data_IF_685430831932
#
_entry.id   IF_685430831932
#
_cell.length_a   1.000
_cell.length_b   1.000
_cell.length_c   1.000
_cell.angle_alpha   90.00
_cell.angle_beta   90.00
_cell.angle_gamma   90.00
#
_symmetry.space_group_name_H-M   'P 1'
#
loop_
_entity.id
_entity.type
_entity.pdbx_description
1 polymer ?
#
# COMPACT_ATOMS: atom_id res chain seq x y z
N UNK A 1 -30.42 -20.21 5.45
CA UNK A 1 -28.85 -19.96 5.02
C UNK A 1 -28.66 -18.98 6.46
N UNK A 2 -27.16 -19.05 7.06
CA UNK A 2 -26.32 -18.30 8.12
C UNK A 2 -25.17 -17.91 7.49
N UNK A 3 -25.36 -16.35 7.90
CA UNK A 3 -24.12 -15.57 7.50
C UNK A 3 -23.91 -14.98 8.57
N UNK A 4 -21.96 -14.78 8.91
CA UNK A 4 -21.29 -13.62 9.66
C UNK A 4 -20.12 -13.47 9.22
N UNK A 5 -20.09 -12.26 9.25
CA UNK A 5 -18.74 -11.78 9.16
C UNK A 5 -18.03 -10.86 10.29
N UNK A 6 -16.89 -10.98 10.49
CA UNK A 6 -15.80 -10.01 11.41
C UNK A 6 -14.91 -9.26 10.54
N UNK A 7 -14.88 -7.85 10.82
CA UNK A 7 -13.95 -7.02 10.04
C UNK A 7 -12.89 -5.92 11.12
N UNK A 8 -11.86 -6.46 11.05
CA UNK A 8 -11.24 -5.51 12.14
C UNK A 8 -9.84 -4.88 11.30
N UNK A 9 -10.09 -3.49 11.57
CA UNK A 9 -9.37 -2.52 10.50
C UNK A 9 -8.47 -1.54 11.99
N UNK A 10 -7.16 -1.50 11.58
CA UNK A 10 -6.35 -0.61 12.67
C UNK A 10 -5.43 -0.04 11.93
N UNK A 11 -5.26 1.53 12.42
CA UNK A 11 -4.17 2.15 12.07
C UNK A 11 -3.25 2.64 12.73
N UNK A 12 -2.21 2.70 12.39
CA UNK A 12 -0.78 2.85 13.12
C UNK A 12 -0.15 4.23 12.77
N UNK A 13 0.11 4.94 13.40
CA UNK A 13 0.94 6.44 12.86
C UNK A 13 1.71 7.04 14.07
N UNK A 14 2.76 7.78 14.19
CA UNK A 14 3.29 8.33 14.98
C UNK A 14 2.82 9.35 15.99
N UNK A 15 1.74 9.79 15.46
CA UNK A 15 0.23 10.24 16.22
C UNK A 15 -0.01 9.53 17.40
N UNK A 16 -0.54 7.65 17.33
CA UNK A 16 -0.65 6.97 17.80
C UNK A 16 0.44 6.39 19.01
N UNK A 17 1.75 7.31 18.94
CA UNK A 17 2.67 6.96 19.95
C UNK A 17 3.00 7.92 20.57
N UNK A 18 2.54 9.31 20.30
CA UNK A 18 2.70 10.32 21.25
C UNK A 18 2.14 10.60 22.18
N UNK A 19 2.84 9.68 22.87
CA UNK A 19 3.22 9.84 24.78
C UNK A 19 3.11 10.86 24.90
N UNK A 20 1.24 11.20 26.34
CA UNK A 20 1.60 12.67 26.57
C UNK A 20 2.89 13.55 27.67
N UNK A 21 3.58 12.79 27.71
CA UNK A 21 5.00 13.74 28.64
C UNK A 21 5.76 14.37 28.16
N UNK A 22 5.95 14.81 26.89
CA UNK A 22 6.75 15.72 26.66
C UNK A 22 5.95 17.00 26.70
N UNK A 23 6.42 18.06 27.43
CA UNK A 23 6.43 19.29 27.57
C UNK A 23 7.28 19.92 28.63
N UNK A 24 9.03 19.58 28.52
CA UNK A 24 9.81 20.21 28.26
C UNK A 24 11.69 19.33 27.73
N UNK A 25 11.64 19.58 26.39
CA UNK A 25 12.95 20.38 26.39
C UNK A 25 12.92 19.92 24.69
N UNK A 26 12.81 21.64 24.15
CA UNK A 26 13.28 21.89 22.74
C UNK A 26 14.80 21.63 22.69
N UNK A 27 14.88 20.98 21.13
CA UNK A 27 16.06 20.87 20.30
C UNK A 27 16.73 19.79 20.95
N UNK A 28 17.01 19.22 19.36
CA UNK A 28 17.71 18.04 18.81
C UNK A 28 17.71 16.49 19.12
N UNK A 29 17.19 16.16 18.01
CA UNK A 29 17.33 14.72 17.72
C UNK A 29 17.05 13.34 18.12
N UNK A 30 15.55 13.18 18.65
CA UNK A 30 15.27 12.43 19.29
C UNK A 30 13.88 11.95 19.39
N UNK A 31 12.98 12.83 18.03
CA UNK A 31 11.87 12.18 17.93
C UNK A 31 11.97 11.48 16.22
N UNK A 32 11.99 10.44 15.69
CA UNK A 32 11.87 9.89 14.91
C UNK A 32 13.03 10.39 13.70
N UNK A 33 14.51 9.48 13.57
CA UNK A 33 14.98 10.20 12.38
C UNK A 33 14.52 9.50 11.00
N UNK A 34 13.19 8.81 11.24
CA UNK A 34 12.30 8.47 10.13
C UNK A 34 10.40 9.44 9.98
N UNK A 35 11.17 10.46 8.70
CA UNK A 35 9.65 10.93 8.84
C UNK A 35 8.26 9.99 8.40
N UNK A 36 6.99 10.82 8.34
CA UNK A 36 6.16 10.29 8.84
C UNK A 36 5.63 8.98 8.45
N UNK A 37 5.13 8.00 9.08
CA UNK A 37 5.17 6.50 8.64
C UNK A 37 3.51 6.47 9.14
N UNK A 38 2.82 5.65 8.57
CA UNK A 38 2.06 4.83 8.67
C UNK A 38 1.87 3.55 7.81
N UNK A 39 1.02 2.49 9.31
CA UNK A 39 0.61 1.37 8.64
C UNK A 39 -0.91 0.90 9.01
N UNK A 40 -1.43 0.13 8.05
CA UNK A 40 -2.68 -0.13 7.93
C UNK A 40 -2.66 -1.50 7.86
N UNK A 41 -3.67 -2.03 8.89
CA UNK A 41 -3.63 -3.42 9.38
C UNK A 41 -4.94 -4.06 9.53
N UNK A 42 -5.50 -4.67 7.88
CA UNK A 42 -7.12 -5.23 8.23
C UNK A 42 -7.20 -6.61 8.13
N UNK A 43 -7.88 -7.12 8.55
CA UNK A 43 -8.64 -8.46 8.69
C UNK A 43 -10.10 -8.54 8.63
N UNK A 44 -10.17 -9.57 8.08
CA UNK A 44 -11.81 -10.16 7.61
C UNK A 44 -11.70 -11.43 7.48
N UNK A 45 -13.22 -11.71 8.50
CA UNK A 45 -13.24 -12.88 8.55
C UNK A 45 -14.84 -13.38 8.40
N UNK A 46 -15.47 -14.06 7.09
CA UNK A 46 -16.40 -14.34 7.19
C UNK A 46 -17.25 -15.72 6.90
N UNK A 47 -18.29 -15.71 7.17
CA UNK A 47 -18.66 -17.76 7.54
C UNK A 47 -20.11 -17.42 6.91
N UNK A 48 -20.48 -18.39 5.87
CA UNK A 48 -21.69 -18.69 5.60
C UNK A 48 -22.02 -20.11 5.02
N UNK A 49 -23.27 -20.47 5.34
CA UNK A 49 -23.71 -21.64 5.33
C UNK A 49 -24.98 -21.70 4.32
N UNK A 50 -25.28 -22.13 3.15
CA UNK A 50 -26.40 -21.84 2.13
C UNK A 50 -27.03 -23.16 2.50
N UNK A 51 -27.91 -23.56 2.43
CA UNK A 51 -28.71 -24.79 2.01
C UNK A 51 -28.60 -24.78 0.54
N UNK A 52 -28.76 -26.15 0.21
CA UNK A 52 -28.15 -26.35 -0.91
C UNK A 52 -29.35 -27.37 -1.35
N UNK A 53 -30.09 -26.74 -2.56
CA UNK A 53 -31.17 -26.99 -3.21
C UNK A 53 -31.07 -27.95 -4.27
N UNK A 54 -30.06 -28.57 -4.67
CA UNK A 54 -29.93 -29.70 -5.27
C UNK A 54 -29.41 -30.79 -4.09
N UNK A 55 -29.72 -30.77 -3.25
CA UNK A 55 -29.21 -31.99 -2.16
C UNK A 55 -30.81 -32.37 -2.28
N UNK A 56 -32.28 -31.85 -2.85
CA UNK A 56 -33.49 -32.30 -2.65
C UNK A 56 -34.33 -32.70 -4.16
N UNK A 57 -33.31 -32.44 -5.33
CA UNK A 57 -33.44 -33.05 -6.38
C UNK A 57 -32.76 -33.79 -7.33
N UNK A 58 -31.78 -34.21 -7.11
CA UNK A 58 -30.59 -35.45 -7.13
C UNK A 58 -30.53 -36.70 -6.55
N UNK A 59 -30.68 -37.88 -6.81
CA UNK A 59 -30.56 -38.70 -6.82
C UNK A 59 -28.94 -39.06 -6.48
N UNK A 60 -28.11 -38.20 -6.19
CA UNK A 60 -26.53 -38.50 -5.59
C UNK A 60 -26.48 -38.63 -3.99
N UNK A 61 -26.09 -39.37 -3.38
CA UNK A 61 -26.06 -39.84 -2.24
C UNK A 61 -24.90 -38.71 -1.86
N UNK A 62 -23.80 -38.21 -2.64
CA UNK A 62 -22.61 -37.78 -1.81
C UNK A 62 -22.80 -36.11 -1.97
N UNK A 63 -24.22 -35.66 -2.24
CA UNK A 63 -24.32 -34.28 -1.99
C UNK A 63 -24.26 -33.61 -0.45
N UNK A 64 -23.62 -32.85 -0.13
CA UNK A 64 -23.91 -32.22 0.91
C UNK A 64 -24.82 -31.05 1.08
N UNK A 65 -25.26 -31.19 1.96
CA UNK A 65 -26.84 -30.65 2.42
C UNK A 65 -26.43 -29.32 2.18
N UNK A 66 -25.43 -29.15 3.40
CA UNK A 66 -25.38 -27.20 3.42
C UNK A 66 -23.59 -26.42 2.80
N UNK A 67 -23.71 -25.83 1.81
CA UNK A 67 -22.69 -25.69 1.49
C UNK A 67 -22.07 -24.64 2.49
N UNK A 68 -20.80 -24.83 3.02
CA UNK A 68 -19.90 -24.30 3.80
C UNK A 68 -18.78 -23.30 3.04
N UNK A 69 -18.82 -21.82 3.09
CA UNK A 69 -17.89 -21.05 2.47
C UNK A 69 -17.23 -20.26 3.88
N UNK A 70 -15.86 -20.52 3.78
CA UNK A 70 -15.21 -20.01 5.35
C UNK A 70 -14.18 -18.52 4.63
N UNK A 71 -14.26 -17.83 4.40
CA UNK A 71 -13.23 -16.94 4.00
C UNK A 71 -12.62 -15.73 5.34
N UNK A 72 -11.27 -16.10 5.26
CA UNK A 72 -10.52 -15.62 6.12
C UNK A 72 -9.36 -14.85 5.71
N UNK A 73 -9.38 -13.48 5.75
CA UNK A 73 -7.95 -12.48 5.22
C UNK A 73 -7.61 -11.74 6.01
N UNK A 74 -5.94 -11.52 5.80
CA UNK A 74 -5.34 -10.65 6.67
C UNK A 74 -4.40 -9.39 5.53
N UNK A 75 -4.64 -8.29 5.96
CA UNK A 75 -4.01 -7.22 4.38
C UNK A 75 -3.28 -6.39 5.35
N UNK A 76 -1.84 -6.59 5.36
CA UNK A 76 -0.93 -5.32 5.86
C UNK A 76 -0.74 -4.30 4.57
N UNK A 77 -0.83 -3.22 5.06
CA UNK A 77 -0.14 -2.14 3.59
C UNK A 77 0.44 -1.02 4.94
N UNK A 78 1.42 -0.13 4.50
CA UNK A 78 1.86 0.70 4.79
C UNK A 78 2.68 1.98 3.81
N UNK A 79 2.72 2.57 4.37
CA UNK A 79 3.59 4.02 3.43
C UNK A 79 4.65 4.05 5.07
N UNK A 80 6.00 4.81 4.49
CA UNK A 80 6.80 5.12 5.10
C UNK A 80 7.58 6.12 4.22
N UNK A 81 7.68 7.27 5.27
CA UNK A 81 8.90 8.06 4.23
C UNK A 81 10.14 8.56 5.46
N UNK A 82 11.05 7.36 4.58
CA UNK A 82 12.35 7.27 5.58
C UNK A 82 13.11 9.25 5.52
N UNK A 83 13.11 10.03 4.55
CA UNK A 83 13.49 11.00 4.63
C UNK A 83 12.24 11.85 3.53
N UNK A 84 12.62 13.59 3.39
CA UNK A 84 11.72 14.12 2.40
C UNK A 84 11.50 13.88 1.19
N UNK A 85 12.59 13.00 0.60
CA UNK A 85 12.88 12.94 -0.91
C UNK A 85 12.55 11.30 -1.00
N UNK A 86 12.29 10.37 0.19
CA UNK A 86 12.30 8.78 -0.15
C UNK A 86 11.36 8.42 0.25
N UNK A 87 10.32 8.00 -0.31
CA UNK A 87 8.76 7.31 0.29
C UNK A 87 8.93 5.53 0.10
N UNK A 88 8.73 4.79 0.82
CA UNK A 88 8.47 3.33 0.18
C UNK A 88 6.98 2.84 0.75
N UNK A 89 5.94 2.81 -0.31
CA UNK A 89 4.78 1.82 0.12
C UNK A 89 4.92 0.51 0.13
N UNK A 90 4.53 -0.18 1.06
CA UNK A 90 4.47 -1.42 0.66
C UNK A 90 2.66 -2.43 0.64
N UNK A 91 2.11 -3.16 0.49
CA UNK A 91 1.08 -3.85 0.86
C UNK A 91 1.11 -5.32 0.21
N UNK A 92 0.54 -6.21 1.48
CA UNK A 92 1.02 -7.56 1.34
C UNK A 92 -0.68 -7.90 1.92
N UNK A 93 -1.22 -8.97 1.39
CA UNK A 93 -2.47 -10.32 2.03
C UNK A 93 -2.08 -11.72 2.24
N UNK A 94 -2.58 -12.13 2.85
CA UNK A 94 -2.77 -13.34 3.17
C UNK A 94 -4.28 -14.01 3.58
N UNK A 95 -4.72 -14.92 2.40
CA UNK A 95 -5.68 -15.88 2.51
C UNK A 95 -5.65 -17.14 3.51
N UNK A 96 -6.03 -16.88 4.27
CA UNK A 96 -6.08 -18.20 5.42
C UNK A 96 -6.60 -19.07 4.84
N UNK A 97 -7.57 -19.00 4.27
CA UNK A 97 -8.96 -20.35 3.84
C UNK A 97 -8.05 -20.54 2.76
N UNK A 98 -7.36 -19.82 1.95
CA UNK A 98 -6.75 -20.90 0.60
C UNK A 98 -5.23 -21.03 0.95
N UNK A 99 -4.91 -20.46 2.10
CA UNK A 99 -3.57 -20.68 2.19
C UNK A 99 -2.30 -20.01 1.25
N UNK A 100 -3.45 -18.91 0.70
CA UNK A 100 -1.97 -18.31 -0.42
C UNK A 100 -1.59 -16.55 0.03
N UNK A 101 -0.44 -16.36 -0.12
CA UNK A 101 -0.03 -15.11 -0.55
C UNK A 101 -1.19 -14.36 -1.53
N UNK A 102 -1.49 -13.50 -1.16
CA UNK A 102 -2.35 -12.53 -2.12
C UNK A 102 -1.59 -11.31 -2.69
N UNK A 103 -2.37 -10.60 -3.31
CA UNK A 103 -1.25 -9.64 -4.14
C UNK A 103 -0.18 -8.78 -3.19
N UNK A 104 1.41 -8.97 -3.16
CA UNK A 104 2.35 -8.20 -2.19
C UNK A 104 2.59 -6.84 -3.76
N UNK A 105 2.81 -5.82 -3.18
CA UNK A 105 3.40 -5.09 -3.98
C UNK A 105 4.28 -4.30 -2.88
N UNK A 106 5.25 -3.96 -3.27
CA UNK A 106 6.68 -2.95 -3.07
C UNK A 106 6.41 -1.61 -4.21
N UNK A 107 6.29 -0.51 -3.32
CA UNK A 107 6.32 0.76 -3.83
C UNK A 107 7.52 2.02 -3.49
N UNK A 108 8.74 2.15 -4.01
CA UNK A 108 9.42 3.15 -4.14
C UNK A 108 9.60 3.95 -4.55
N UNK A 109 9.95 5.44 -4.10
CA UNK A 109 9.59 6.54 -4.81
C UNK A 109 10.95 7.67 -4.08
N UNK A 110 11.95 7.77 -5.33
CA UNK A 110 12.59 9.24 -4.76
C UNK A 110 12.67 10.05 -5.75
N UNK A 111 12.40 11.28 -4.80
CA UNK A 111 13.13 12.80 -5.21
C UNK A 111 14.45 12.90 -5.18
N UNK A 112 15.02 13.27 -7.08
CA UNK A 112 16.34 13.70 -6.91
C UNK A 112 16.51 15.16 -7.43
N UNK A 113 15.57 16.42 -7.19
CA UNK A 113 15.17 17.42 -7.13
C UNK A 113 14.54 17.89 -8.62
N UNK A 114 15.39 17.46 -9.90
CA UNK A 114 14.72 17.41 -11.52
C UNK A 114 14.36 16.40 -11.72
N UNK A 115 14.84 14.95 -11.14
CA UNK A 115 14.45 13.98 -11.46
C UNK A 115 13.59 13.05 -10.58
N UNK A 116 12.65 12.51 -10.61
CA UNK A 116 12.24 11.25 -9.97
C UNK A 116 12.09 10.32 -10.26
N UNK A 117 12.67 9.33 -9.53
CA UNK A 117 12.55 7.79 -9.49
C UNK A 117 11.08 7.07 -9.12
N UNK A 118 10.90 5.99 -9.50
CA UNK A 118 9.95 5.23 -8.90
C UNK A 118 10.39 3.67 -9.51
N UNK A 119 10.39 2.85 -8.63
CA UNK A 119 10.37 1.28 -8.41
C UNK A 119 9.07 0.54 -7.94
N UNK A 120 8.26 -0.39 -9.03
CA UNK A 120 7.27 -0.87 -7.98
C UNK A 120 7.62 -2.67 -8.62
N UNK A 121 7.50 -3.48 -7.69
CA UNK A 121 7.72 -4.35 -7.53
C UNK A 121 6.32 -5.64 -6.73
N UNK A 122 6.11 -6.71 -7.51
CA UNK A 122 4.59 -7.34 -7.36
C UNK A 122 5.58 -8.56 -7.57
N UNK A 123 5.98 -9.36 -6.63
CA UNK A 123 6.42 -10.46 -6.35
C UNK A 123 5.54 -11.86 -6.56
N UNK A 124 4.37 -11.48 -6.31
CA UNK A 124 3.16 -12.93 -6.60
C UNK A 124 1.80 -12.22 -7.22
N UNK A 125 1.29 -12.68 -7.57
CA UNK A 125 -0.08 -13.18 -8.34
C UNK A 125 -0.19 -12.79 -9.88
N UNK A 126 -1.27 -12.72 -10.49
CA UNK A 126 -1.01 -12.63 -11.76
C UNK A 126 -0.59 -11.98 -13.00
N UNK A 127 0.12 -10.70 -11.85
CA UNK A 127 0.53 -9.29 -12.27
C UNK A 127 2.10 -9.24 -11.71
N UNK A 128 2.28 -10.36 -11.81
CA UNK A 128 3.98 -10.20 -11.71
C UNK A 128 4.71 -9.97 -12.31
N UNK A 129 5.68 -8.92 -11.42
CA UNK A 129 6.61 -7.89 -12.37
C UNK A 129 7.50 -6.44 -11.66
N UNK A 130 8.29 -6.34 -12.21
CA UNK A 130 9.04 -4.79 -11.77
C UNK A 130 8.60 -3.86 -13.12
N UNK A 131 8.31 -2.33 -11.69
CA UNK A 131 8.15 -1.14 -13.29
C UNK A 131 9.27 -0.38 -12.69
N UNK A 132 10.24 -0.04 -13.34
CA UNK A 132 10.94 1.05 -13.09
C UNK A 132 11.12 2.37 -14.06
N UNK A 133 10.95 3.39 -13.27
CA UNK A 133 11.13 4.65 -14.43
C UNK A 133 11.58 5.67 -13.70
N UNK A 134 12.33 6.41 -14.48
CA UNK A 134 13.14 8.19 -14.28
C UNK A 134 12.29 8.82 -15.37
N UNK A 135 12.05 9.53 -14.61
CA UNK A 135 10.87 11.08 -14.92
C UNK A 135 12.14 12.51 -15.18
N UNK A 136 11.98 13.38 -16.01
CA UNK A 136 12.55 15.00 -15.26
C UNK A 136 11.11 15.87 -14.65
N UNK A 137 11.62 16.18 -14.12
CA UNK A 137 10.68 17.33 -13.88
C UNK A 137 10.15 18.57 -14.17
N UNK A 138 9.31 18.99 -14.88
CA UNK A 138 8.98 19.62 -16.17
C UNK A 138 9.51 21.27 -15.30
N UNK A 139 9.29 21.06 -14.00
CA UNK A 139 9.97 22.96 -13.67
C UNK A 139 11.43 23.00 -13.98
N UNK A 140 12.34 22.12 -14.38
CA UNK A 140 13.79 22.86 -14.38
C UNK A 140 13.62 23.58 -15.96
N UNK A 141 13.50 23.37 -16.84
CA UNK A 141 12.58 23.27 -18.31
C UNK A 141 12.97 24.94 -18.60
N UNK A 142 12.51 25.71 -17.26
CA UNK A 142 11.72 27.17 -17.25
C UNK A 142 13.35 28.18 -17.53
N UNK A 143 14.07 27.70 -17.04
CA UNK A 143 15.44 28.74 -15.92
C UNK A 143 16.00 28.58 -17.18
N UNK A 144 16.07 28.14 -18.33
CA UNK A 144 17.16 28.14 -19.36
C UNK A 144 16.98 28.96 -20.78
N UNK A 145 16.05 29.96 -20.56
CA UNK A 145 15.58 31.18 -21.52
C UNK A 145 16.67 32.21 -21.54
N UNK A 146 17.91 31.70 -21.84
CA UNK A 146 19.14 32.74 -22.20
C UNK A 146 18.72 33.52 -22.99
N UNK A 147 18.19 34.81 -23.04
CA UNK A 147 17.84 35.76 -24.14
C UNK A 147 19.12 36.50 -24.46
N UNK A 148 20.10 36.31 -25.64
CA UNK A 148 21.53 37.11 -25.62
C UNK A 148 20.35 37.71 -26.97
N UNK A 149 19.88 38.98 -26.71
CA UNK A 149 19.91 39.90 -27.62
C UNK A 149 21.23 40.73 -27.81
N UNK A 150 21.77 40.37 -28.95
CA UNK A 150 23.22 40.58 -29.09
C UNK A 150 22.21 42.12 -30.16
N UNK A 151 22.33 42.87 -29.82
CA UNK A 151 22.18 44.61 -30.76
C UNK A 151 23.77 44.64 -31.38
N UNK A 152 23.41 45.27 -32.89
CA UNK A 152 24.77 45.08 -33.73
C UNK A 152 24.51 46.03 -34.82
N UNK A 153 23.99 47.44 -33.91
CA UNK A 153 23.95 48.64 -34.40
C UNK A 153 25.09 49.61 -34.29
N UNK A 154 25.89 49.31 -35.02
CA UNK A 154 26.89 49.76 -35.45
C UNK A 154 26.35 51.12 -36.81
N UNK A 155 26.48 52.18 -36.42
CA UNK A 155 26.93 53.62 -37.12
C UNK A 155 27.15 54.72 -36.26
#
# INVERSE_FOLDING_TARGET
>A
NTSWSLSLNYVLNEQTFKRKNDKQKSNDAASSSLGNWSINISYSFNYSLNDNPGYYNIKLLDSNKYNKQITNTLNLSGNIQFTKKWRLGFTTGYDFTNKMISVSSFDIYRDLHCWEMFFKWRPFGGYRGFEFGINVKSGMLKDLKYNVDKDYREY
#
